data_IF_726531914903
#
_entry.id   IF_726531914903
#
_cell.length_a   1.000
_cell.length_b   1.000
_cell.length_c   1.000
_cell.angle_alpha   90.00
_cell.angle_beta   90.00
_cell.angle_gamma   90.00
#
_symmetry.space_group_name_H-M   'P 1'
#
loop_
_entity.id
_entity.type
_entity.pdbx_description
1 polymer ?
#
# COMPACT_ATOMS: atom_id res chain seq x y z
N UNK A 1 -1.36 24.63 -1.42
CA UNK A 1 -1.82 23.50 -0.67
C UNK A 1 -1.12 22.41 -0.08
N UNK A 2 -1.35 22.79 1.59
CA UNK A 2 -0.31 21.64 2.53
C UNK A 2 -1.16 20.60 2.35
N UNK A 3 -0.28 19.44 2.20
CA UNK A 3 -0.61 18.18 2.23
C UNK A 3 -1.11 17.28 3.02
N UNK A 4 -1.50 17.53 4.02
CA UNK A 4 -2.21 16.68 5.02
C UNK A 4 -1.88 15.50 5.34
N UNK A 5 -0.56 15.00 4.98
CA UNK A 5 -0.34 13.52 5.25
C UNK A 5 0.02 12.94 6.40
N UNK A 6 -0.77 11.50 6.14
CA UNK A 6 -0.44 11.16 7.69
C UNK A 6 0.65 10.35 7.51
N UNK A 7 1.47 10.74 8.99
CA UNK A 7 2.31 9.90 9.30
C UNK A 7 2.12 8.59 9.79
N UNK A 8 2.64 7.75 9.06
CA UNK A 8 2.60 6.13 9.84
C UNK A 8 3.68 5.23 9.96
N UNK A 9 3.53 4.52 10.83
CA UNK A 9 5.13 3.67 11.09
C UNK A 9 4.88 2.34 10.88
N UNK A 10 4.89 1.30 9.65
CA UNK A 10 4.63 0.41 9.74
C UNK A 10 5.43 -0.53 9.31
N UNK A 11 5.25 -2.35 9.93
CA UNK A 11 6.60 -2.94 10.53
C UNK A 11 6.58 -4.32 8.93
N UNK A 12 8.08 -4.01 8.61
CA UNK A 12 7.71 -4.81 7.15
C UNK A 12 9.14 -5.89 7.79
N UNK A 13 9.58 -7.11 6.84
CA UNK A 13 10.54 -7.63 6.73
C UNK A 13 11.95 -6.70 6.15
N UNK A 14 13.06 -7.04 6.24
CA UNK A 14 14.14 -6.79 5.48
C UNK A 14 14.13 -6.99 4.23
N UNK A 15 13.73 -8.15 3.65
CA UNK A 15 13.31 -7.56 2.16
C UNK A 15 11.96 -7.33 1.53
N UNK A 16 11.41 -7.07 2.36
CA UNK A 16 10.46 -6.10 2.23
C UNK A 16 10.87 -4.45 1.66
N UNK A 17 11.11 -4.35 2.83
CA UNK A 17 11.97 -2.93 2.71
C UNK A 17 12.67 -2.63 1.62
N UNK A 18 13.48 -3.54 1.21
CA UNK A 18 15.01 -3.63 0.24
C UNK A 18 14.11 -2.97 -0.97
N UNK A 19 13.27 -4.00 -1.16
CA UNK A 19 12.16 -3.98 -2.26
C UNK A 19 11.17 -2.96 -2.38
N UNK A 20 10.78 -2.20 -1.81
CA UNK A 20 10.18 -1.20 -1.82
C UNK A 20 10.92 -0.13 -2.54
N UNK A 21 12.02 -0.11 -1.52
CA UNK A 21 13.46 0.86 -1.92
C UNK A 21 14.03 0.54 -3.29
N UNK A 22 13.91 -0.68 -4.01
CA UNK A 22 14.09 -0.44 -5.37
C UNK A 22 12.87 -0.13 -5.89
N UNK A 23 11.63 -0.30 -5.82
CA UNK A 23 10.60 0.32 -6.68
C UNK A 23 10.54 1.56 -6.46
N UNK A 24 10.91 2.19 -5.91
CA UNK A 24 10.86 3.96 -5.42
C UNK A 24 12.01 4.12 -6.16
N UNK A 25 13.25 3.67 -6.00
CA UNK A 25 14.18 4.61 -7.10
C UNK A 25 13.92 4.03 -8.88
N UNK A 26 13.85 2.76 -9.34
CA UNK A 26 13.19 2.47 -10.95
C UNK A 26 12.29 3.05 -11.21
N UNK A 27 10.92 3.48 -9.92
CA UNK A 27 10.23 4.58 -10.57
C UNK A 27 10.27 6.12 -10.35
N UNK A 28 11.11 6.28 -9.87
CA UNK A 28 12.27 7.73 -9.62
C UNK A 28 10.97 8.58 -8.62
N UNK A 29 10.35 7.90 -7.60
CA UNK A 29 9.11 8.04 -6.53
C UNK A 29 9.84 8.42 -5.21
N UNK A 30 9.21 8.31 -4.23
CA UNK A 30 9.09 7.68 -2.97
C UNK A 30 8.75 6.58 -2.17
N UNK A 31 8.80 6.23 -1.43
CA UNK A 31 8.41 5.44 -0.49
C UNK A 31 7.00 5.21 -0.40
N UNK A 32 6.35 6.04 0.31
CA UNK A 32 5.30 6.52 0.79
C UNK A 32 4.64 6.82 -0.45
N UNK A 33 4.34 7.32 -1.59
CA UNK A 33 3.97 6.85 -3.09
C UNK A 33 3.74 5.33 -3.33
N UNK A 34 5.22 4.73 -3.42
CA UNK A 34 4.59 3.16 -3.62
C UNK A 34 3.57 2.40 -2.79
N UNK A 35 3.68 2.84 -1.74
CA UNK A 35 2.88 2.08 -0.80
C UNK A 35 1.16 2.54 -0.46
N UNK A 36 1.19 3.45 -1.12
CA UNK A 36 -0.18 4.44 -1.03
C UNK A 36 -0.49 3.82 -2.45
N UNK A 37 0.10 3.44 -3.34
CA UNK A 37 -0.50 2.88 -4.89
C UNK A 37 -0.58 1.12 -4.25
N UNK A 38 0.60 0.91 -3.79
CA UNK A 38 0.33 -0.70 -3.17
C UNK A 38 -1.30 -1.07 -2.50
N UNK A 39 -1.67 -0.42 -1.58
CA UNK A 39 -2.32 0.24 -1.01
C UNK A 39 -3.60 -0.07 -2.16
N UNK A 40 -3.70 1.04 -2.75
CA UNK A 40 -4.61 1.35 -3.64
C UNK A 40 -4.65 -0.15 -4.42
N UNK A 41 -3.34 -1.04 -5.33
CA UNK A 41 -3.91 -2.13 -6.09
C UNK A 41 -4.10 -3.02 -5.13
N UNK A 42 -3.78 -3.45 -4.11
CA UNK A 42 -4.69 -4.54 -2.88
C UNK A 42 -5.78 -4.67 -2.49
N UNK A 43 -6.35 -3.41 -2.33
CA UNK A 43 -7.50 -3.03 -1.88
C UNK A 43 -8.57 -3.47 -2.39
N UNK A 44 -9.11 -3.62 -3.47
CA UNK A 44 -10.06 -4.54 -4.38
C UNK A 44 -9.85 -6.27 -4.20
N UNK A 45 -8.84 -6.45 -4.43
CA UNK A 45 -8.72 -7.98 -3.56
C UNK A 45 -8.47 -8.77 -2.41
N UNK A 46 -8.60 -7.73 -1.47
CA UNK A 46 -8.50 -7.95 -0.04
C UNK A 46 -10.67 -7.62 0.11
N UNK A 47 -10.86 -6.84 -0.71
CA UNK A 47 -12.71 -6.47 -0.56
C UNK A 47 -13.60 -7.28 -1.32
N UNK A 48 -12.92 -7.95 -1.74
CA UNK A 48 -13.41 -8.67 -2.69
C UNK A 48 -13.40 -10.67 -2.21
N UNK A 49 -12.62 -10.50 -1.26
CA UNK A 49 -12.26 -11.97 -0.22
C UNK A 49 -10.98 -13.00 -0.96
N UNK A 50 -10.59 -12.55 -2.03
CA UNK A 50 -9.41 -13.54 -2.30
C UNK A 50 -8.09 -13.59 -1.92
N UNK A 51 -8.09 -13.37 -0.37
CA UNK A 51 -6.33 -13.73 -0.27
C UNK A 51 -6.06 -14.87 0.85
N UNK A 52 -6.11 -16.20 0.29
CA UNK A 52 -6.08 -17.07 1.33
C UNK A 52 -4.32 -16.92 2.12
N UNK A 53 -3.46 -16.41 1.57
CA UNK A 53 -1.96 -15.84 2.45
C UNK A 53 -2.39 -14.92 3.16
N UNK A 54 -2.91 -13.91 3.67
CA UNK A 54 -3.86 -12.95 4.34
C UNK A 54 -3.33 -13.28 5.88
N UNK A 55 -3.56 -14.42 6.36
CA UNK A 55 -3.42 -15.13 8.06
C UNK A 55 -2.29 -15.47 7.90
N UNK A 56 -1.13 -15.72 7.02
CA UNK A 56 0.47 -15.96 7.24
C UNK A 56 0.70 -14.57 7.38
N UNK A 57 0.53 -13.20 6.58
CA UNK A 57 1.28 -12.32 6.25
C UNK A 57 0.89 -11.68 7.70
N UNK A 58 -0.33 -11.88 8.42
CA UNK A 58 -0.84 -11.25 9.43
C UNK A 58 0.24 -11.69 10.74
N UNK A 59 0.22 -12.71 10.94
CA UNK A 59 1.03 -13.69 12.03
C UNK A 59 2.74 -13.32 11.87
N UNK A 60 3.20 -13.26 10.14
CA UNK A 60 4.45 -12.85 10.19
C UNK A 60 5.29 -11.98 11.06
N UNK A 61 6.53 -12.25 11.86
CA UNK A 61 6.85 -11.44 12.28
C UNK A 61 8.09 -10.12 11.02
N UNK A 62 8.08 -8.99 11.72
CA UNK A 62 8.34 -7.81 10.92
C UNK A 62 9.35 -6.96 11.52
N UNK A 63 10.74 -6.84 11.54
CA UNK A 63 11.47 -6.53 12.30
C UNK A 63 11.66 -4.60 12.38
N UNK A 64 11.38 -4.31 10.69
CA UNK A 64 11.82 -2.91 10.42
C UNK A 64 10.61 -2.25 10.44
N UNK A 65 10.88 -0.81 10.97
CA UNK A 65 10.10 0.03 10.85
C UNK A 65 10.46 0.62 10.15
N UNK A 66 9.21 0.94 9.25
CA UNK A 66 9.77 2.27 7.85
C UNK A 66 8.53 3.32 8.40
N UNK A 67 8.59 4.71 8.76
CA UNK A 67 7.80 5.78 8.33
C UNK A 67 7.51 6.38 6.81
N UNK A 68 5.94 6.31 6.85
CA UNK A 68 5.66 6.33 5.89
C UNK A 68 4.75 7.74 5.48
N UNK A 69 3.69 8.42 4.76
CA UNK A 69 3.36 9.19 4.56
C UNK A 69 2.02 9.21 3.70
N UNK A 70 0.85 8.60 4.03
CA UNK A 70 -0.32 8.78 3.52
C UNK A 70 -1.60 9.83 2.99
N UNK A 71 -2.06 10.16 2.00
CA UNK A 71 -3.38 10.82 1.86
C UNK A 71 -4.15 10.85 2.65
N UNK A 72 -4.62 11.50 3.17
CA UNK A 72 -6.00 11.34 4.72
C UNK A 72 -6.68 10.28 3.93
N UNK A 73 -7.62 10.34 2.78
CA UNK A 73 -8.41 9.57 2.36
C UNK A 73 -8.16 8.08 2.62
N UNK A 74 -6.49 7.50 2.28
CA UNK A 74 -5.71 6.24 2.17
C UNK A 74 -6.00 6.18 3.81
N UNK A 75 -5.25 7.22 4.83
CA UNK A 75 -5.26 6.46 6.53
C UNK A 75 -6.96 6.15 6.50
N UNK A 76 -7.80 6.80 6.12
CA UNK A 76 -9.06 7.17 6.85
C UNK A 76 -9.60 5.30 6.57
N UNK A 77 -9.28 4.88 5.65
CA UNK A 77 -9.43 3.73 5.48
C UNK A 77 -9.31 2.55 6.17
N UNK A 78 -7.71 2.67 6.43
CA UNK A 78 -7.27 1.47 7.60
C UNK A 78 -7.87 0.78 8.39
N UNK A 79 -9.06 1.11 9.24
CA UNK A 79 -9.40 0.87 10.41
C UNK A 79 -10.75 0.06 9.71
N UNK A 80 -11.59 0.05 7.85
CA UNK A 80 -11.99 -0.69 7.67
C UNK A 80 -11.68 -1.84 7.12
N UNK A 81 -10.42 -1.47 6.17
CA UNK A 81 -9.53 -2.34 6.09
C UNK A 81 -8.71 -3.86 7.22
N UNK A 82 -8.73 -3.16 8.29
CA UNK A 82 -8.50 -4.11 9.38
C UNK A 82 -9.36 -4.56 9.70
N UNK A 83 -11.03 -4.26 9.96
CA UNK A 83 -11.63 -5.10 10.14
C UNK A 83 -12.12 -6.15 8.82
N UNK A 84 -11.89 -5.69 7.73
CA UNK A 84 -11.44 -6.79 6.59
C UNK A 84 -11.06 -7.97 6.71
N UNK A 85 -9.55 -7.23 6.96
CA UNK A 85 -8.90 -8.56 6.83
C UNK A 85 -8.86 -9.73 7.90
N UNK A 86 -9.53 -8.91 9.17
CA UNK A 86 -9.86 -9.88 10.46
C UNK A 86 -11.51 -10.38 9.86
N UNK A 87 -12.44 -10.42 9.09
CA UNK A 87 -13.01 -11.08 8.83
C UNK A 87 -13.07 -12.49 7.70
N UNK A 88 -11.83 -11.98 6.87
CA UNK A 88 -11.63 -12.84 6.35
C UNK A 88 -10.29 -13.93 6.78
N UNK A 89 -9.36 -13.53 7.44
CA UNK A 89 -8.68 -14.23 8.10
C UNK A 89 -8.29 -15.41 9.06
N UNK A 90 -10.01 -14.45 9.76
CA UNK A 90 -9.89 -14.77 11.24
C UNK A 90 -8.36 -14.37 12.52
N UNK A 91 -8.04 -13.49 11.97
CA UNK A 91 -6.90 -13.14 12.83
C UNK A 91 -7.01 -11.34 12.81
N UNK A 92 -7.34 -10.56 14.24
CA UNK A 92 -6.95 -9.49 14.15
C UNK A 92 -5.64 -8.84 14.43
N UNK A 93 -5.79 -7.97 13.40
CA UNK A 93 -4.56 -7.18 13.15
C UNK A 93 -4.45 -6.55 14.33
N UNK A 94 -3.12 -5.93 14.88
CA UNK A 94 -2.96 -5.35 15.99
C UNK A 94 -3.13 -3.82 16.68
N UNK A 95 -3.24 -3.08 15.09
CA UNK A 95 -3.28 -2.20 14.64
C UNK A 95 -4.08 -1.54 13.45
N UNK A 96 -3.94 -0.71 12.69
CA UNK A 96 -4.25 -0.20 11.24
C UNK A 96 -3.15 -0.26 10.22
N UNK A 97 -2.27 0.61 11.44
CA UNK A 97 -0.67 0.37 10.64
C UNK A 97 -0.31 -1.66 10.80
N UNK A 98 -0.35 -2.09 11.11
CA UNK A 98 -0.28 -3.36 10.76
C UNK A 98 -1.03 -4.18 10.05
N UNK A 99 -2.23 -3.68 9.58
CA UNK A 99 -2.72 -4.05 8.91
C UNK A 99 -2.33 -3.60 7.32
N UNK A 100 -2.14 -2.14 7.25
CA UNK A 100 -1.45 -1.43 6.03
C UNK A 100 0.17 -2.73 5.95
N UNK A 101 0.70 -2.87 7.29
CA UNK A 101 1.94 -3.45 6.86
C UNK A 101 1.86 -4.94 5.86
N UNK A 102 0.46 -5.71 6.37
CA UNK A 102 0.35 -6.87 6.13
C UNK A 102 -0.66 -6.64 4.28
N UNK A 103 -0.95 -5.87 4.12
CA UNK A 103 -1.44 -5.42 2.82
C UNK A 103 -0.43 -5.07 1.83
N UNK A 104 0.64 -4.56 2.48
CA UNK A 104 1.63 -4.04 1.66
C UNK A 104 2.43 -5.58 1.42
N UNK A 105 2.66 -6.20 2.43
CA UNK A 105 3.63 -7.44 2.31
C UNK A 105 2.49 -8.14 1.53
N UNK A 106 1.72 -8.52 0.93
CA UNK A 106 1.19 -9.28 0.60
C UNK A 106 0.74 -8.86 -0.79
N UNK A 107 0.94 -7.50 -1.24
CA UNK A 107 1.17 -6.92 -2.74
C UNK A 107 3.05 -7.35 -2.86
N UNK A 108 3.89 -6.96 -2.30
CA UNK A 108 5.16 -7.86 -2.31
C UNK A 108 5.37 -9.06 -3.04
N UNK A 109 4.57 -9.59 -2.77
CA UNK A 109 4.04 -11.56 -3.07
C UNK A 109 4.11 -11.27 -4.29
N UNK A 110 3.66 -10.83 -5.06
CA UNK A 110 3.78 -10.47 -6.62
C UNK A 110 5.03 -10.65 -7.20
N UNK A 111 5.30 -11.23 -8.62
CA UNK A 111 6.08 -10.71 -9.28
C UNK A 111 6.74 -9.59 -9.98
N UNK A 112 7.79 -9.06 -9.55
CA UNK A 112 8.69 -7.66 -9.24
C UNK A 112 8.15 -7.14 -10.87
N UNK A 113 8.55 -8.29 -11.60
CA UNK A 113 8.01 -7.25 -13.18
C UNK A 113 6.58 -6.69 -12.88
N UNK A 114 5.28 -7.32 -12.28
CA UNK A 114 4.13 -7.17 -12.44
C UNK A 114 3.94 -5.70 -11.53
N UNK A 115 4.46 -5.97 -10.69
CA UNK A 115 5.17 -4.37 -9.26
C UNK A 115 5.38 -3.50 -10.61
N UNK A 116 6.37 -3.23 -11.42
CA UNK A 116 6.76 -2.21 -11.66
C UNK A 116 6.21 -2.15 -12.99
N UNK A 117 4.99 -2.77 -13.77
CA UNK A 117 4.32 -2.51 -14.93
C UNK A 117 3.13 -2.14 -13.96
N UNK A 118 2.51 -2.62 -12.81
CA UNK A 118 1.48 -1.51 -12.15
C UNK A 118 1.69 -0.45 -11.67
N UNK A 119 2.67 -0.12 -11.00
CA UNK A 119 2.99 1.07 -10.87
C UNK A 119 3.45 2.23 -11.81
N UNK A 120 3.89 1.36 -12.93
CA UNK A 120 3.66 2.49 -14.46
C UNK A 120 2.36 2.68 -14.55
N UNK A 121 1.16 1.88 -14.79
CA UNK A 121 0.25 1.92 -15.08
C UNK A 121 -0.79 3.12 -14.35
N UNK A 122 -0.59 3.38 -12.83
CA UNK A 122 -1.51 3.88 -12.06
C UNK A 122 -0.70 5.14 -12.35
N UNK A 123 0.31 5.33 -12.31
CA UNK A 123 0.82 6.69 -12.74
C UNK A 123 0.75 7.33 -13.66
N UNK A 124 0.65 6.72 -14.93
CA UNK A 124 0.59 7.23 -16.65
C UNK A 124 -0.97 7.25 -16.39
N UNK A 125 -1.84 7.19 -15.33
CA UNK A 125 -2.94 6.87 -15.47
C UNK A 125 -3.86 8.32 -14.46
N UNK A 126 -2.47 8.40 -13.23
CA UNK A 126 -2.67 9.98 -12.79
C UNK A 126 -2.14 10.93 -13.41
N UNK A 127 -1.27 11.00 -14.13
CA UNK A 127 -1.31 11.73 -15.01
C UNK A 127 -1.75 12.32 -15.93
N UNK A 128 -3.04 11.44 -16.43
CA UNK A 128 -3.77 11.65 -17.33
C UNK A 128 -4.90 11.96 -16.86
N UNK A 129 -5.82 12.21 -15.53
CA UNK A 129 -6.16 13.04 -14.83
C UNK A 129 -5.61 14.27 -14.06
N UNK A 130 -4.72 14.39 -14.26
CA UNK A 130 -3.87 15.63 -13.95
C UNK A 130 -4.04 16.84 -15.27
N UNK A 131 -3.91 16.09 -16.20
CA UNK A 131 -3.53 16.82 -17.65
C UNK A 131 -5.26 17.23 -17.91
N UNK A 132 -6.12 16.81 -17.25
CA UNK A 132 -7.88 16.84 -18.02
C UNK A 132 -8.40 18.06 -17.48
N UNK A 133 -7.52 18.92 -16.67
CA UNK A 133 -8.24 20.16 -16.34
C UNK A 133 -8.14 21.21 -17.72
N UNK A 134 -8.79 21.06 -18.33
CA UNK A 134 -9.38 22.35 -19.21
C UNK A 134 -9.13 23.81 -18.51
N UNK A 135 -8.51 24.64 -18.62
CA UNK A 135 -8.69 25.39 -17.85
C UNK A 135 -9.75 26.74 -18.84
N UNK A 136 -10.76 26.90 -18.59
CA UNK A 136 -11.58 27.45 -19.14
C UNK A 136 -11.41 28.90 -19.38
N UNK A 137 -11.21 29.52 -20.68
CA UNK A 137 -11.24 30.92 -20.26
C UNK A 137 -12.54 31.53 -20.69
#
# INVERSE_FOLDING_TARGET
MESDEVMLAVRLTTADRTLLRRLAHGHRGDVSEVVADALLDVLPSVLTGGTPQLADELRRFAPCALTVWLPPELAELLPALADRMTDLSGVRPGSPCAALGAAVRLWLRQDPALLTAGLRTLHNTDARHHHAHPVAA
#
